data_IF_175198317447
#
_entry.id   IF_175198317447
#
_cell.length_a   1.000
_cell.length_b   1.000
_cell.length_c   1.000
_cell.angle_alpha   90.00
_cell.angle_beta   90.00
_cell.angle_gamma   90.00
#
_symmetry.space_group_name_H-M   'P 1'
#
loop_
_entity.id
_entity.type
_entity.pdbx_description
1 polymer ?
#
# COMPACT_ATOMS: atom_id res chain seq x y z
N UNK A 1 -14.71 3.94 -0.87
CA UNK A 1 -14.40 2.74 -0.25
C UNK A 1 -13.76 2.07 -1.37
N UNK A 2 -11.97 1.77 -0.60
CA UNK A 2 -11.39 0.85 -1.27
C UNK A 2 -11.87 -0.37 -1.69
N UNK A 3 -12.00 -0.66 -3.20
CA UNK A 3 -12.34 -1.76 -3.69
C UNK A 3 -11.25 -3.04 -3.15
N UNK A 4 -12.58 -4.27 -2.80
CA UNK A 4 -11.19 -5.21 -2.54
C UNK A 4 -10.57 -5.92 -3.05
N UNK A 5 -10.22 -5.54 -4.44
CA UNK A 5 -9.05 -5.64 -5.25
C UNK A 5 -7.93 -4.25 -5.09
N UNK A 6 -7.65 -3.68 -4.20
CA UNK A 6 -6.53 -3.04 -4.08
C UNK A 6 -5.66 -3.42 -3.71
N UNK A 7 -4.80 -4.06 -4.54
CA UNK A 7 -3.33 -4.83 -4.45
C UNK A 7 -2.54 -4.56 -4.45
N UNK A 8 -1.40 -4.97 -3.81
CA UNK A 8 0.38 -4.01 -3.51
C UNK A 8 0.76 -3.29 -4.61
N UNK A 9 0.48 -3.66 -6.10
CA UNK A 9 0.63 -2.93 -7.05
C UNK A 9 -0.17 -1.92 -7.24
N UNK A 10 -1.30 -1.56 -7.22
CA UNK A 10 -1.66 -0.71 -7.48
C UNK A 10 -1.52 0.66 -6.37
N UNK A 11 -1.65 -0.03 -5.42
CA UNK A 11 -1.20 0.82 -3.85
C UNK A 11 0.40 2.01 -4.56
N UNK A 12 1.49 0.41 -5.10
CA UNK A 12 2.22 1.11 -5.44
C UNK A 12 2.59 2.37 -6.71
N UNK A 13 1.54 2.12 -7.46
CA UNK A 13 1.48 2.66 -8.55
C UNK A 13 0.92 4.27 -8.11
N UNK A 14 -0.06 4.22 -7.09
CA UNK A 14 -0.38 5.62 -6.40
C UNK A 14 0.33 6.25 -6.02
N UNK A 15 1.11 5.34 -4.80
CA UNK A 15 2.14 6.02 -3.50
C UNK A 15 3.16 6.70 -4.24
N UNK A 16 4.00 5.68 -5.76
CA UNK A 16 4.57 6.45 -6.34
C UNK A 16 4.89 7.33 -6.82
N UNK A 17 3.85 8.11 -6.71
CA UNK A 17 3.89 9.62 -7.13
C UNK A 17 3.85 11.09 -6.59
N UNK A 18 4.42 10.26 -5.00
CA UNK A 18 4.70 11.31 -3.60
C UNK A 18 5.84 10.32 -3.66
N UNK A 19 6.48 9.38 -3.99
CA UNK A 19 7.99 9.02 -3.54
C UNK A 19 8.09 7.49 -3.60
N UNK A 20 10.01 7.25 -3.65
CA UNK A 20 10.39 5.88 -4.25
C UNK A 20 9.52 4.82 -2.87
N UNK A 21 8.80 3.82 -3.14
CA UNK A 21 8.31 3.11 -1.42
C UNK A 21 9.49 1.85 -1.79
N UNK A 22 9.65 1.50 -0.29
CA UNK A 22 10.52 0.59 0.00
C UNK A 22 10.27 -0.54 0.35
N UNK A 23 9.35 -0.41 0.62
CA UNK A 23 7.85 -1.76 1.29
C UNK A 23 6.08 -1.28 0.92
N UNK A 24 5.96 -2.31 0.59
CA UNK A 24 4.30 -2.48 0.48
C UNK A 24 3.63 -3.59 0.80
N UNK A 25 2.84 -3.59 2.03
CA UNK A 25 1.94 -4.89 2.71
C UNK A 25 0.79 -4.49 2.33
N UNK A 26 -0.01 -5.09 2.01
CA UNK A 26 -1.44 -5.62 1.64
C UNK A 26 -1.90 -6.16 3.34
N UNK A 27 -2.86 -5.97 4.40
CA UNK A 27 -3.25 -6.34 4.93
C UNK A 27 -4.42 -7.51 4.74
N UNK A 28 -4.24 -8.67 4.90
CA UNK A 28 -5.51 -9.64 4.56
C UNK A 28 -5.75 -10.64 5.56
N UNK A 29 -7.05 -10.44 5.40
CA UNK A 29 -7.29 -11.47 6.80
C UNK A 29 -7.10 -12.94 6.47
N UNK A 30 -7.71 -14.04 7.52
CA UNK A 30 -7.13 -15.61 7.69
C UNK A 30 -8.05 -16.48 6.15
N UNK A 31 -8.85 -15.10 5.95
CA UNK A 31 -9.78 -16.16 4.58
C UNK A 31 -9.16 -15.38 3.07
N UNK A 32 -7.72 -14.94 3.38
CA UNK A 32 -7.09 -13.90 1.88
C UNK A 32 -7.87 -13.40 1.31
N UNK A 33 -9.06 -12.43 2.60
CA UNK A 33 -9.76 -11.38 2.05
C UNK A 33 -9.28 -9.79 2.25
N UNK A 34 -8.65 -8.72 1.78
CA UNK A 34 -7.81 -7.52 1.90
C UNK A 34 -8.52 -6.80 2.97
N UNK A 35 -8.56 -6.40 4.52
CA UNK A 35 -8.99 -5.70 5.05
C UNK A 35 -9.56 -4.54 4.70
N UNK A 36 -8.47 -4.00 3.45
CA UNK A 36 -9.01 -2.70 2.94
C UNK A 36 -8.18 -1.87 3.35
N UNK A 37 -6.78 -2.32 4.30
CA UNK A 37 -5.82 -1.57 4.83
C UNK A 37 -4.32 -2.09 4.22
N UNK A 38 -3.33 -0.96 4.42
CA UNK A 38 -2.29 -1.56 3.57
C UNK A 38 -1.52 -0.60 4.23
N UNK A 39 0.08 -0.94 4.34
CA UNK A 39 1.28 -0.47 4.73
C UNK A 39 2.41 -0.08 3.98
N UNK A 40 2.44 0.40 3.66
CA UNK A 40 3.59 1.59 2.77
C UNK A 40 4.89 1.80 3.46
N UNK A 41 5.82 1.71 3.32
CA UNK A 41 7.15 2.06 3.66
C UNK A 41 7.70 2.90 2.37
N UNK A 42 8.11 4.34 2.89
CA UNK A 42 8.72 4.88 2.22
C UNK A 42 9.93 5.03 1.93
N UNK A 43 11.31 4.73 1.01
CA UNK A 43 12.28 4.95 1.47
C UNK A 43 12.98 6.33 1.69
N UNK A 44 12.37 7.30 2.01
CA UNK A 44 12.18 8.63 2.53
C UNK A 44 11.06 9.04 3.30
N UNK A 45 11.97 9.43 4.60
CA UNK A 45 10.99 10.15 5.45
C UNK A 45 10.37 11.52 4.70
N UNK A 46 11.04 12.26 4.32
CA UNK A 46 10.34 12.89 3.45
C UNK A 46 8.73 13.08 2.73
N UNK A 47 9.18 12.16 2.41
CA UNK A 47 8.12 11.07 0.78
C UNK A 47 6.81 10.71 1.95
N UNK A 48 6.77 10.37 3.15
CA UNK A 48 5.86 10.20 4.61
C UNK A 48 5.43 11.22 5.24
N UNK A 49 5.86 12.70 5.22
CA UNK A 49 5.22 13.73 5.62
C UNK A 49 4.69 14.38 4.65
#
# INVERSE_FOLDING_TARGET
MVSKNLDEQNIRGIFQSYGIIEDCTVLRDANGKSRGCAFVTFQKRQCAL
#
